data_IF_554483438135
#
_entry.id   IF_554483438135
#
_cell.length_a   1.000
_cell.length_b   1.000
_cell.length_c   1.000
_cell.angle_alpha   90.00
_cell.angle_beta   90.00
_cell.angle_gamma   90.00
#
_symmetry.space_group_name_H-M   'P 1'
#
loop_
_entity.id
_entity.type
_entity.pdbx_description
1 polymer ?
#
# COMPACT_ATOMS: atom_id res chain seq x y z
N UNK A 1 18.27 -47.34 -34.52
CA UNK A 1 18.90 -47.40 -33.20
C UNK A 1 19.60 -46.08 -33.45
N UNK A 2 19.03 -44.45 -32.90
CA UNK A 2 17.90 -44.57 -31.71
C UNK A 2 17.90 -42.54 -31.88
N UNK A 3 17.57 -42.33 -32.76
CA UNK A 3 16.72 -40.39 -32.74
C UNK A 3 15.74 -40.51 -31.93
N UNK A 4 14.55 -40.90 -32.16
CA UNK A 4 13.51 -40.14 -31.12
C UNK A 4 13.50 -40.33 -29.70
N UNK A 5 14.12 -41.28 -29.25
CA UNK A 5 14.45 -41.42 -27.28
C UNK A 5 15.25 -40.23 -26.69
N UNK A 6 16.15 -39.72 -27.82
CA UNK A 6 16.68 -38.67 -27.67
C UNK A 6 15.91 -37.62 -27.75
N UNK A 7 15.34 -37.40 -28.52
CA UNK A 7 14.68 -36.65 -28.98
C UNK A 7 13.20 -35.92 -27.89
N UNK A 8 12.91 -37.25 -27.34
CA UNK A 8 11.87 -37.41 -26.14
C UNK A 8 12.39 -37.34 -25.26
N UNK A 9 13.72 -37.50 -24.79
CA UNK A 9 14.37 -36.89 -23.35
C UNK A 9 14.81 -35.68 -23.58
N UNK A 10 15.17 -34.97 -24.45
CA UNK A 10 15.28 -33.47 -24.51
C UNK A 10 14.01 -32.72 -24.55
N UNK A 11 13.00 -32.98 -25.66
CA UNK A 11 11.69 -32.63 -25.08
C UNK A 11 11.42 -32.85 -23.63
N UNK A 12 10.93 -33.76 -22.86
CA UNK A 12 10.75 -33.94 -21.92
C UNK A 12 11.88 -33.27 -21.15
N UNK A 13 13.05 -33.15 -20.46
CA UNK A 13 13.97 -32.28 -19.76
C UNK A 13 13.32 -30.38 -20.00
N UNK A 14 12.97 -29.96 -21.34
CA UNK A 14 13.24 -28.92 -21.38
C UNK A 14 11.70 -28.36 -21.19
N UNK A 15 10.83 -29.30 -21.11
CA UNK A 15 9.09 -29.09 -20.73
C UNK A 15 9.18 -29.01 -19.05
N UNK A 16 10.13 -30.30 -18.60
CA UNK A 16 10.05 -30.30 -16.50
C UNK A 16 10.51 -28.63 -16.86
N UNK A 17 11.68 -27.78 -17.18
CA UNK A 17 12.48 -27.09 -16.58
C UNK A 17 10.96 -25.56 -17.40
N UNK A 18 10.73 -25.92 -18.11
CA UNK A 18 9.44 -25.06 -18.81
C UNK A 18 8.15 -25.09 -18.34
N UNK A 19 7.63 -26.40 -18.15
CA UNK A 19 6.33 -25.87 -17.60
C UNK A 19 6.07 -25.22 -15.76
N UNK A 20 7.16 -25.08 -15.10
CA UNK A 20 6.87 -25.15 -14.06
C UNK A 20 6.59 -23.01 -14.07
N UNK A 21 7.88 -22.72 -14.93
CA UNK A 21 7.84 -21.60 -15.50
C UNK A 21 6.54 -20.72 -15.76
N UNK A 22 6.32 -21.54 -16.86
CA UNK A 22 4.67 -21.75 -18.05
C UNK A 22 4.06 -21.61 -16.59
N UNK A 23 3.32 -22.32 -15.77
CA UNK A 23 2.62 -22.34 -14.93
C UNK A 23 2.23 -21.43 -13.80
N UNK A 24 3.74 -20.74 -13.53
CA UNK A 24 4.17 -19.73 -12.78
C UNK A 24 3.17 -18.28 -13.49
N UNK A 25 3.94 -18.30 -14.73
CA UNK A 25 3.54 -16.98 -15.41
C UNK A 25 1.63 -17.57 -15.79
N UNK A 26 1.34 -18.19 -16.00
CA UNK A 26 0.06 -18.74 -16.19
C UNK A 26 -0.78 -18.46 -14.90
N UNK A 27 -0.48 -18.55 -13.87
CA UNK A 27 -1.31 -18.48 -12.35
C UNK A 27 -0.73 -16.51 -11.93
N UNK A 28 0.48 -16.26 -12.23
CA UNK A 28 0.38 -15.07 -12.39
C UNK A 28 -0.42 -14.28 -13.52
N UNK A 29 -0.25 -14.48 -14.77
CA UNK A 29 -1.67 -13.96 -15.69
C UNK A 29 -2.91 -14.34 -15.26
N UNK A 30 -3.52 -15.25 -14.77
CA UNK A 30 -4.42 -15.34 -14.30
C UNK A 30 -5.23 -14.58 -13.09
N UNK A 31 -4.09 -14.26 -12.29
CA UNK A 31 -4.43 -13.18 -11.75
C UNK A 31 -5.14 -11.37 -12.30
N UNK A 32 -4.59 -11.24 -13.25
CA UNK A 32 -4.66 -10.29 -13.82
C UNK A 32 -6.16 -10.37 -15.63
N UNK A 33 -6.39 -11.46 -15.52
CA UNK A 33 -7.44 -11.99 -16.34
C UNK A 33 -8.75 -11.53 -15.62
N UNK A 34 -9.12 -10.45 -15.09
CA UNK A 34 -10.40 -9.54 -15.43
C UNK A 34 -10.84 -10.46 -16.69
N UNK A 35 -12.60 -11.30 -16.48
CA UNK A 35 -13.46 -11.23 -17.24
C UNK A 35 -13.74 -10.29 -18.00
N UNK A 36 -13.33 -9.68 -19.58
CA UNK A 36 -13.73 -9.01 -20.20
C UNK A 36 -15.22 -8.87 -19.88
N UNK A 37 -15.88 -7.80 -19.74
CA UNK A 37 -17.11 -8.03 -19.65
C UNK A 37 -17.95 -7.71 -17.80
N UNK A 38 -17.09 -8.34 -17.45
CA UNK A 38 -17.82 -8.07 -15.49
C UNK A 38 -17.48 -6.75 -14.96
N UNK A 39 -18.75 -5.73 -14.96
CA UNK A 39 -18.55 -4.81 -14.74
C UNK A 39 -17.57 -4.68 -13.17
N UNK A 40 -16.83 -4.06 -12.58
CA UNK A 40 -16.09 -3.76 -11.69
C UNK A 40 -17.05 -3.36 -10.34
N UNK A 41 -16.97 -4.59 -9.73
CA UNK A 41 -18.58 -3.99 -8.66
C UNK A 41 -18.08 -3.48 -7.54
N UNK A 42 -19.48 -3.12 -6.87
CA UNK A 42 -19.09 -2.12 -5.84
C UNK A 42 -18.94 -2.98 -4.71
N UNK A 43 -17.23 -3.84 -4.43
CA UNK A 43 -16.83 -4.37 -3.41
C UNK A 43 -16.59 -3.70 -2.69
N UNK A 44 -17.15 -4.49 -0.87
CA UNK A 44 -16.79 -3.08 0.04
C UNK A 44 -15.64 -4.11 0.95
N UNK A 45 -14.48 -3.37 1.59
CA UNK A 45 -13.43 -3.78 2.04
C UNK A 45 -13.80 -3.08 3.29
N UNK A 46 -13.34 -4.36 4.46
CA UNK A 46 -12.78 -4.13 5.75
C UNK A 46 -11.89 -3.05 6.27
N UNK A 47 -12.35 -2.01 6.88
CA UNK A 47 -11.19 -1.45 6.95
C UNK A 47 -10.82 -1.21 8.49
N UNK A 48 -9.87 -1.13 8.99
CA UNK A 48 -8.79 -1.98 10.30
C UNK A 48 -7.66 -1.07 10.70
N UNK A 49 -7.89 -0.39 11.79
CA UNK A 49 -6.38 -0.07 12.44
C UNK A 49 -5.58 -0.54 12.99
N UNK A 50 -4.24 -0.60 13.03
CA UNK A 50 -3.25 -1.38 13.18
C UNK A 50 -2.10 -0.05 14.07
N UNK A 51 -1.55 -0.27 14.60
CA UNK A 51 -0.28 0.43 15.72
C UNK A 51 1.04 -0.52 15.09
N UNK A 52 0.94 -1.86 15.13
CA UNK A 52 2.45 -2.29 15.78
C UNK A 52 2.12 -3.93 14.53
N UNK A 53 3.90 -3.99 14.45
CA UNK A 53 3.78 -4.94 13.44
C UNK A 53 2.90 -6.76 13.60
N UNK A 54 2.75 -6.61 14.96
CA UNK A 54 2.16 -8.09 15.03
C UNK A 54 0.87 -7.81 14.91
N UNK A 55 -0.01 -6.96 15.23
CA UNK A 55 -1.27 -6.46 14.95
C UNK A 55 -1.81 -6.81 13.68
N UNK A 56 -0.79 -5.65 12.83
CA UNK A 56 -1.04 -5.96 11.38
C UNK A 56 -0.64 -7.14 10.97
N UNK A 57 -0.30 -8.39 10.97
CA UNK A 57 0.62 -9.40 10.89
C UNK A 57 -0.73 -10.31 11.32
N UNK A 58 -1.56 -10.43 12.34
CA UNK A 58 -2.43 -11.01 12.93
C UNK A 58 -4.00 -10.39 12.04
N UNK A 59 -3.71 -9.26 11.79
CA UNK A 59 -5.03 -8.68 11.00
C UNK A 59 -5.04 -8.96 9.34
N UNK A 60 -4.03 -9.06 9.35
CA UNK A 60 -3.64 -9.03 7.71
C UNK A 60 -3.34 -10.40 6.84
N UNK A 61 -4.53 -11.67 7.77
CA UNK A 61 -4.38 -13.42 7.03
C UNK A 61 -4.55 -13.37 5.88
N UNK A 62 -3.27 -14.00 5.54
CA UNK A 62 -3.20 -14.58 3.68
C UNK A 62 -2.30 -13.02 2.98
N UNK A 63 -1.50 -12.53 3.13
CA UNK A 63 -0.85 -11.47 2.87
C UNK A 63 -0.23 -10.56 3.53
N UNK A 64 1.05 -10.08 2.93
CA UNK A 64 1.92 -9.34 4.02
C UNK A 64 1.34 -8.09 2.77
N UNK A 65 0.56 -6.77 3.48
CA UNK A 65 0.72 -5.57 2.48
C UNK A 65 1.90 -4.55 4.15
N UNK A 66 3.04 -4.88 4.02
CA UNK A 66 4.21 -3.77 4.83
C UNK A 66 4.60 -3.17 3.99
N UNK A 67 4.69 -2.02 3.97
CA UNK A 67 5.78 -0.99 3.70
C UNK A 67 6.59 -1.21 4.10
N UNK A 68 7.58 -2.32 3.62
CA UNK A 68 8.95 -3.06 4.22
C UNK A 68 10.57 -1.47 4.71
N UNK A 69 9.62 -0.34 5.13
CA UNK A 69 11.02 0.27 4.94
C UNK A 69 11.64 0.08 6.06
N UNK A 70 12.09 -0.98 6.37
CA UNK A 70 13.77 -1.07 7.11
C UNK A 70 14.94 0.10 6.14
N UNK A 71 15.87 0.35 6.46
CA UNK A 71 17.26 0.88 6.23
C UNK A 71 17.49 0.14 5.27
N UNK A 72 17.64 0.92 4.45
CA UNK A 72 18.04 -0.03 3.38
C UNK A 72 19.94 0.26 3.46
N UNK A 73 20.51 -1.35 3.63
CA UNK A 73 22.04 -1.17 3.36
C UNK A 73 22.37 -1.11 2.54
N UNK A 74 23.28 0.06 1.94
CA UNK A 74 23.93 0.00 1.45
C UNK A 74 24.87 -0.72 1.02
N UNK A 75 24.54 -1.85 1.09
CA UNK A 75 25.78 -2.80 0.14
C UNK A 75 25.54 -3.19 -0.67
N UNK A 76 25.77 -2.59 -2.14
CA UNK A 76 25.31 -3.30 -3.32
C UNK A 76 25.79 -4.77 -3.67
N UNK A 77 25.01 -5.69 -3.33
CA UNK A 77 25.03 -7.19 -4.29
C UNK A 77 23.99 -7.94 -3.14
N UNK A 78 23.44 -8.61 -4.11
CA UNK A 78 22.45 -9.54 -4.17
C UNK A 78 21.48 -9.98 -2.58
N UNK A 79 20.48 -9.97 -2.99
CA UNK A 79 19.04 -11.27 -2.35
C UNK A 79 19.28 -12.23 -1.92
N UNK A 80 19.95 -12.77 -0.95
CA UNK A 80 19.92 -13.80 -0.11
C UNK A 80 21.29 -13.77 1.25
N UNK A 81 19.90 -12.64 2.41
CA UNK A 81 20.28 -13.53 4.02
C UNK A 81 19.01 -13.10 4.65
N UNK A 82 17.96 -13.17 4.81
CA UNK A 82 17.26 -12.78 5.71
C UNK A 82 17.40 -13.20 7.59
N UNK A 83 18.85 -13.80 7.71
CA UNK A 83 18.99 -13.81 9.20
C UNK A 83 19.77 -12.44 9.51
N UNK A 84 19.80 -11.53 8.74
CA UNK A 84 21.23 -10.39 8.58
C UNK A 84 19.87 -9.16 9.27
N UNK A 85 18.42 -9.49 8.85
CA UNK A 85 17.32 -8.53 9.18
C UNK A 85 17.15 -8.20 10.70
N UNK A 86 17.92 -9.34 11.32
CA UNK A 86 17.96 -9.22 13.04
C UNK A 86 18.72 -8.63 13.59
N UNK A 87 19.78 -8.71 13.24
CA UNK A 87 21.26 -8.26 14.14
C UNK A 87 21.81 -6.99 14.06
N UNK A 88 21.25 -5.66 13.08
CA UNK A 88 21.37 -4.43 13.20
C UNK A 88 20.61 -3.87 14.03
N UNK A 89 20.14 -3.47 14.73
CA UNK A 89 18.76 -3.03 15.26
C UNK A 89 19.22 -1.43 15.56
N UNK A 90 19.33 -0.70 14.66
CA UNK A 90 20.22 0.46 15.02
C UNK A 90 19.87 1.35 13.95
N UNK A 91 18.96 1.07 13.54
CA UNK A 91 18.01 2.11 12.25
C UNK A 91 16.60 1.63 11.94
N UNK A 92 16.07 2.40 12.65
CA UNK A 92 14.18 1.59 13.56
C UNK A 92 13.58 1.53 11.68
N UNK A 93 12.30 1.01 12.16
CA UNK A 93 11.59 0.62 11.19
C UNK A 93 10.82 1.86 11.43
N UNK A 94 9.59 1.83 10.62
CA UNK A 94 8.34 2.97 9.91
C UNK A 94 7.62 2.69 11.34
N UNK A 95 7.30 1.43 11.69
CA UNK A 95 6.59 1.20 12.98
C UNK A 95 6.97 2.02 14.11
N UNK A 96 8.26 2.36 14.78
CA UNK A 96 9.51 2.93 15.50
C UNK A 96 8.66 4.22 15.31
N UNK A 97 8.06 4.94 14.48
CA UNK A 97 7.74 6.35 14.75
C UNK A 97 6.65 6.25 15.31
N UNK A 98 6.61 7.23 16.73
CA UNK A 98 5.52 7.23 17.78
C UNK A 98 4.29 7.75 16.99
N UNK A 99 4.13 8.59 15.79
CA UNK A 99 2.98 9.18 15.29
C UNK A 99 2.16 8.37 14.13
N UNK A 100 2.78 6.93 13.95
CA UNK A 100 2.80 6.45 13.06
C UNK A 100 1.67 5.32 13.50
N UNK A 101 0.60 4.82 12.40
CA UNK A 101 -0.26 3.44 12.46
C UNK A 101 -0.63 3.57 11.12
N UNK A 102 -1.22 2.54 11.01
CA UNK A 102 -1.87 2.18 9.26
C UNK A 102 -3.65 1.91 9.34
N UNK A 103 -4.26 2.03 8.76
CA UNK A 103 -5.88 1.72 7.79
C UNK A 103 -5.41 0.39 7.11
N UNK A 104 -5.33 -1.20 7.74
CA UNK A 104 -5.68 -2.36 7.09
C UNK A 104 -7.05 -2.11 6.34
N UNK A 105 -6.95 -2.52 4.92
CA UNK A 105 -7.79 -3.08 4.15
C UNK A 105 -8.05 -4.23 3.75
N UNK A 106 -9.31 -5.04 4.15
CA UNK A 106 -9.73 -6.59 4.12
C UNK A 106 -10.90 -6.73 2.67
N UNK A 107 -10.41 -8.07 2.47
CA UNK A 107 -11.72 -8.76 1.69
C UNK A 107 -12.68 -9.02 3.32
N UNK A 108 -14.01 -9.17 2.95
CA UNK A 108 -14.59 -9.22 4.29
C UNK A 108 -15.17 -10.68 4.02
N UNK A 109 -14.62 -11.58 3.04
CA UNK A 109 -15.23 -12.64 3.10
C UNK A 109 -13.72 -13.28 3.48
N UNK A 110 -12.73 -13.56 2.63
CA UNK A 110 -11.16 -14.42 2.86
C UNK A 110 -10.57 -14.01 3.96
N UNK A 111 -10.88 -12.31 4.42
CA UNK A 111 -9.66 -11.80 5.39
C UNK A 111 -8.60 -11.46 4.91
N UNK A 112 -8.01 -11.34 3.68
CA UNK A 112 -7.47 -11.34 3.10
C UNK A 112 -7.04 -9.63 3.14
N UNK A 113 -5.67 -9.57 3.08
CA UNK A 113 -5.17 -8.20 3.22
C UNK A 113 -5.31 -7.55 1.53
N UNK A 114 -6.11 -6.10 1.68
CA UNK A 114 -6.19 -5.87 0.05
C UNK A 114 -5.35 -4.47 -0.38
N UNK A 115 -4.82 -4.05 0.71
CA UNK A 115 -3.84 -3.11 0.75
C UNK A 115 -4.13 -2.06 2.22
N UNK A 116 -3.27 -1.29 2.08
CA UNK A 116 -3.11 -0.42 3.42
C UNK A 116 -3.31 1.07 3.17
N UNK A 117 -3.77 2.05 4.10
CA UNK A 117 -3.16 3.75 4.11
C UNK A 117 -1.74 3.62 5.40
N UNK A 118 -1.12 4.31 4.87
CA UNK A 118 0.01 4.12 5.87
C UNK A 118 -0.53 6.26 6.80
N UNK A 119 -0.30 5.92 8.11
CA UNK A 119 -1.23 7.28 8.76
C UNK A 119 0.07 7.52 9.29
N UNK A 120 0.30 9.13 9.37
CA UNK A 120 0.76 9.78 10.66
C UNK A 120 0.07 10.77 10.52
N UNK A 121 0.26 11.24 12.70
CA UNK A 121 -0.55 12.38 13.13
C UNK A 121 0.47 13.75 13.64
N UNK A 122 0.34 14.29 13.18
CA UNK A 122 1.40 15.78 13.50
C UNK A 122 0.21 16.91 14.33
N UNK A 123 0.86 17.51 15.04
CA UNK A 123 0.30 18.51 15.80
C UNK A 123 1.15 19.44 15.07
N UNK A 124 0.61 20.49 14.63
CA UNK A 124 1.44 21.47 13.60
C UNK A 124 1.10 23.09 13.22
N UNK A 125 1.27 24.01 13.81
CA UNK A 125 0.47 25.39 13.91
C UNK A 125 -0.91 25.24 14.28
N UNK A 126 -0.90 24.82 15.65
CA UNK A 126 -2.29 24.60 16.54
C UNK A 126 -3.22 23.87 15.80
N UNK A 127 -3.41 23.18 15.07
CA UNK A 127 -3.68 21.97 14.10
C UNK A 127 -3.08 20.53 14.13
N UNK A 128 -4.60 19.88 14.71
CA UNK A 128 -4.30 18.28 14.41
C UNK A 128 -4.17 17.41 12.85
N UNK A 129 -3.47 17.24 12.42
CA UNK A 129 -3.42 16.90 11.35
C UNK A 129 -3.00 15.39 11.17
N UNK A 130 -3.90 14.82 10.60
CA UNK A 130 -3.74 13.33 9.85
C UNK A 130 -3.31 13.16 8.35
N UNK A 131 -2.21 12.27 8.16
CA UNK A 131 -1.78 12.20 6.80
C UNK A 131 -2.42 11.38 6.49
N UNK A 132 -2.06 10.79 5.11
CA UNK A 132 -2.62 9.25 4.81
C UNK A 132 -1.74 9.26 3.28
N UNK A 133 -1.10 7.94 2.96
CA UNK A 133 -0.98 7.51 1.93
C UNK A 133 -1.12 6.58 1.49
N UNK A 134 -2.00 5.98 0.40
CA UNK A 134 -2.75 4.74 -0.02
C UNK A 134 -1.78 3.85 -0.81
N UNK A 135 -2.11 2.66 -0.08
CA UNK A 135 -1.40 1.86 -1.10
C UNK A 135 -2.21 0.66 -1.05
N UNK A 136 -3.14 0.49 -2.05
CA UNK A 136 -3.92 -0.38 -2.50
C UNK A 136 -3.59 -1.57 -3.18
N UNK A 137 -3.69 -2.67 -2.91
CA UNK A 137 -3.01 -4.01 -3.84
C UNK A 137 -3.85 -3.88 -4.89
N UNK A 138 -2.17 -3.73 -6.03
CA UNK A 138 -3.26 -3.82 -7.69
C UNK A 138 -3.89 -4.93 -7.71
N UNK A 139 -3.60 -6.09 -7.47
CA UNK A 139 -4.72 -7.45 -8.07
C UNK A 139 -5.97 -7.07 -7.76
N UNK A 140 -6.56 -6.22 -6.50
CA UNK A 140 -7.54 -5.84 -5.89
C UNK A 140 -8.23 -4.65 -6.80
N UNK A 141 -7.41 -4.04 -7.08
CA UNK A 141 -7.91 -2.65 -8.14
C UNK A 141 -8.64 -3.35 -9.52
N UNK A 142 -7.97 -4.54 -9.68
CA UNK A 142 -8.63 -4.92 -11.17
C UNK A 142 -10.16 -5.61 -10.47
N UNK A 143 -10.29 -5.86 -9.97
CA UNK A 143 -12.17 -6.49 -9.19
C UNK A 143 -12.95 -5.62 -8.59
N UNK A 144 -12.65 -4.21 -8.11
CA UNK A 144 -13.13 -3.28 -8.04
C UNK A 144 -13.09 -1.99 -8.38
N UNK A 145 -14.10 -1.28 -8.11
CA UNK A 145 -14.45 0.24 -8.73
C UNK A 145 -13.55 0.96 -7.82
N UNK A 146 -11.83 1.30 -8.37
CA UNK A 146 -11.36 2.44 -7.77
C UNK A 146 -11.22 3.85 -6.94
N UNK A 147 -12.78 4.37 -7.61
CA UNK A 147 -13.26 5.56 -6.73
C UNK A 147 -13.98 5.05 -5.99
N UNK A 148 -14.89 4.66 -6.09
CA UNK A 148 -15.56 3.80 -4.85
C UNK A 148 -14.77 3.25 -3.49
N UNK A 149 -13.80 2.31 -3.87
CA UNK A 149 -12.41 1.99 -2.99
C UNK A 149 -12.38 3.39 -2.09
N UNK A 150 -11.55 4.29 -3.24
CA UNK A 150 -11.51 5.57 -2.61
C UNK A 150 -12.27 6.21 -1.62
N UNK A 151 -13.36 6.64 -2.20
CA UNK A 151 -14.73 6.89 -1.37
C UNK A 151 -14.73 6.80 0.24
N UNK A 152 -15.04 4.88 -0.14
CA UNK A 152 -14.84 4.38 1.23
C UNK A 152 -13.98 4.44 2.09
N UNK A 153 -12.81 4.21 1.98
CA UNK A 153 -11.45 4.53 2.55
C UNK A 153 -11.65 6.34 2.88
N UNK A 154 -11.81 7.14 2.28
CA UNK A 154 -12.36 8.32 2.70
C UNK A 154 -13.64 8.61 4.06
N UNK A 155 -14.49 7.80 3.50
CA UNK A 155 -15.57 7.99 5.06
C UNK A 155 -14.64 7.57 6.10
N UNK A 156 -14.36 6.37 6.08
CA UNK A 156 -13.56 5.63 7.06
C UNK A 156 -12.53 6.84 7.78
N UNK A 157 -12.00 7.35 7.35
CA UNK A 157 -10.68 8.07 7.70
C UNK A 157 -10.90 9.48 8.26
N UNK A 158 -12.46 10.00 7.19
CA UNK A 158 -13.07 11.18 7.77
C UNK A 158 -13.64 11.10 9.05
N UNK A 159 -14.09 9.64 9.70
CA UNK A 159 -14.91 9.39 10.90
C UNK A 159 -14.19 9.02 11.98
N UNK A 160 -12.65 8.63 11.41
CA UNK A 160 -11.62 8.17 12.34
C UNK A 160 -11.57 9.94 12.92
N UNK A 161 -11.23 10.46 12.35
CA UNK A 161 -10.55 12.01 12.28
C UNK A 161 -11.52 12.54 12.72
N UNK A 162 -12.58 12.64 12.53
CA UNK A 162 -13.73 13.68 13.31
C UNK A 162 -13.52 12.92 14.94
N UNK A 163 -14.03 11.82 14.88
CA UNK A 163 -13.97 11.06 16.72
C UNK A 163 -12.75 11.09 17.61
N UNK A 164 -11.72 11.67 16.63
CA UNK A 164 -10.25 11.67 17.44
C UNK A 164 -9.56 13.45 17.23
N UNK A 165 -10.79 14.08 17.20
CA UNK A 165 -10.34 15.85 17.06
C UNK A 165 -9.33 15.84 16.09
N UNK A 166 -9.12 15.46 15.30
CA UNK A 166 -8.56 15.93 14.11
C UNK A 166 -9.17 17.16 13.12
N UNK A 167 -7.88 17.72 12.76
CA UNK A 167 -8.86 19.02 12.56
C UNK A 167 -8.86 18.99 10.56
N UNK A 168 -7.38 17.79 10.15
CA UNK A 168 -7.67 17.79 8.82
C UNK A 168 -6.79 16.57 8.15
N UNK A 169 -7.67 15.53 7.39
CA UNK A 169 -6.84 14.46 6.70
C UNK A 169 -6.59 15.34 5.71
N UNK A 170 -5.18 14.72 4.98
CA UNK A 170 -4.14 15.46 4.48
C UNK A 170 -3.37 14.09 2.93
N UNK A 171 -3.22 14.43 2.22
CA UNK A 171 -1.29 13.57 1.53
C UNK A 171 -0.75 14.55 1.26
N UNK A 172 0.44 13.91 0.98
CA UNK A 172 2.11 14.15 0.81
C UNK A 172 1.54 15.06 -1.01
N UNK A 173 1.89 16.48 -1.35
CA UNK A 173 2.06 16.50 -2.37
C UNK A 173 3.32 16.31 -3.13
N UNK A 174 4.18 15.09 -2.89
CA UNK A 174 5.08 14.08 -2.89
C UNK A 174 4.42 13.25 -3.75
N UNK A 175 4.57 12.99 -5.25
CA UNK A 175 3.56 11.90 -5.57
C UNK A 175 4.06 10.13 -5.08
N UNK A 176 5.49 10.30 -4.86
CA UNK A 176 6.05 9.25 -4.82
C UNK A 176 5.96 8.58 -2.65
N UNK A 177 5.11 9.75 -1.88
CA UNK A 177 4.44 9.47 -0.50
C UNK A 177 2.79 9.48 -0.99
N UNK A 178 2.61 10.14 -1.04
CA UNK A 178 1.02 10.27 -2.01
C UNK A 178 0.31 8.72 -1.55
N UNK A 179 0.88 7.74 -2.84
CA UNK A 179 0.63 6.55 -3.21
C UNK A 179 1.40 5.84 -3.93
N UNK A 180 1.32 4.12 -3.96
CA UNK A 180 2.23 3.56 -4.87
C UNK A 180 1.04 3.44 -6.21
N UNK A 181 -0.16 3.68 -6.62
CA UNK A 181 -0.94 3.66 -7.67
C UNK A 181 -0.71 4.58 -8.18
N UNK A 182 0.45 4.75 -9.18
CA UNK A 182 -0.08 6.51 -10.38
C UNK A 182 -0.69 6.41 -11.44
N UNK A 183 -1.35 7.12 -12.41
CA UNK A 183 -1.69 6.93 -13.59
C UNK A 183 -3.19 6.41 -13.79
N UNK A 184 -3.78 5.63 -12.75
CA UNK A 184 -4.74 5.03 -12.62
C UNK A 184 -6.27 6.15 -12.24
N UNK A 185 -7.46 5.49 -12.23
CA UNK A 185 -8.62 6.09 -11.46
C UNK A 185 -8.54 6.50 -10.32
N UNK A 186 -7.54 5.42 -9.38
CA UNK A 186 -7.55 5.64 -8.12
C UNK A 186 -6.77 6.95 -8.14
N UNK A 187 -5.26 7.28 -8.54
CA UNK A 187 -4.90 8.72 -8.33
C UNK A 187 -5.94 9.43 -9.00
N UNK A 188 -6.70 9.28 -10.34
CA UNK A 188 -7.89 10.50 -11.01
C UNK A 188 -9.10 10.49 -9.56
N UNK A 189 -9.34 9.48 -8.35
CA UNK A 189 -10.08 9.66 -7.45
C UNK A 189 -9.24 10.62 -6.55
N UNK A 190 -8.07 10.30 -5.98
CA UNK A 190 -7.39 11.17 -5.19
C UNK A 190 -7.32 13.03 -5.44
N UNK A 191 -6.83 13.10 -6.59
CA UNK A 191 -7.11 14.25 -7.31
C UNK A 191 -8.51 15.27 -7.95
N UNK A 192 -9.20 14.20 -8.02
CA UNK A 192 -10.65 15.25 -7.92
C UNK A 192 -10.83 15.61 -6.09
N UNK A 193 -10.92 14.97 -4.92
CA UNK A 193 -11.10 14.93 -4.25
C UNK A 193 -9.85 16.02 -3.47
N UNK A 194 -8.55 16.44 -3.99
CA UNK A 194 -7.93 17.50 -3.63
C UNK A 194 -8.50 18.96 -4.01
N UNK A 195 -8.57 18.89 -5.30
CA UNK A 195 -9.65 19.90 -6.44
C UNK A 195 -11.31 19.91 -5.55
N UNK A 196 -11.49 19.50 -5.07
CA UNK A 196 -12.98 19.13 -4.23
C UNK A 196 -13.14 20.29 -3.12
N UNK A 197 -11.57 20.01 -2.41
CA UNK A 197 -11.41 20.65 -0.87
C UNK A 197 -10.85 21.95 -1.30
N UNK A 198 -10.34 22.05 -2.47
CA UNK A 198 -9.41 23.49 -2.88
C UNK A 198 -8.08 23.49 -1.76
N UNK A 199 -8.12 23.05 -0.57
CA UNK A 199 -7.13 23.89 0.77
C UNK A 199 -5.85 22.92 0.66
N UNK A 200 -4.60 23.27 0.52
CA UNK A 200 -3.76 22.99 1.10
C UNK A 200 -2.95 23.01 2.17
N UNK A 201 -2.10 22.56 2.83
CA UNK A 201 -1.15 22.81 4.52
C UNK A 201 0.24 22.85 4.17
N UNK A 202 1.09 23.43 5.01
CA UNK A 202 2.06 23.43 5.06
C UNK A 202 2.70 23.14 6.70
N UNK A 203 3.84 22.11 6.68
CA UNK A 203 3.87 21.86 7.93
C UNK A 203 5.13 22.90 7.84
N UNK A 204 5.33 23.16 9.41
CA UNK A 204 6.38 24.40 9.47
C UNK A 204 7.81 23.76 9.38
N UNK A 205 7.86 22.11 9.45
CA UNK A 205 9.39 21.74 8.92
C UNK A 205 9.16 20.27 8.13
N UNK A 206 10.10 20.08 8.10
CA UNK A 206 9.95 18.97 7.37
C UNK A 206 10.03 17.38 7.94
N UNK A 207 8.95 16.90 7.90
CA UNK A 207 8.34 15.41 8.65
C UNK A 207 8.95 14.35 8.28
N UNK A 208 9.80 13.28 9.01
CA UNK A 208 10.03 12.34 8.74
C UNK A 208 8.43 11.27 8.14
N UNK A 209 8.88 10.82 7.24
CA UNK A 209 7.62 9.69 6.85
C UNK A 209 7.89 8.30 6.92
N UNK A 210 9.20 8.17 6.68
CA UNK A 210 9.85 7.06 6.59
C UNK A 210 11.39 6.72 6.81
N UNK A 211 11.90 6.02 7.27
CA UNK A 211 13.35 5.96 7.79
C UNK A 211 14.09 5.89 6.48
N UNK A 212 13.47 5.82 4.77
CA UNK A 212 13.99 5.96 3.68
C UNK A 212 14.29 7.72 3.69
N UNK A 213 15.64 7.67 3.92
CA UNK A 213 16.53 8.94 3.55
C UNK A 213 15.94 10.49 3.00
N UNK A 214 15.08 9.93 1.55
CA UNK A 214 14.34 10.97 0.97
C UNK A 214 13.09 11.29 1.24
N UNK A 215 12.75 10.27 2.25
CA UNK A 215 10.81 9.85 2.83
C UNK A 215 10.90 11.28 3.50
N UNK A 216 10.64 12.25 3.25
CA UNK A 216 10.50 13.25 4.06
C UNK A 216 8.65 14.33 3.26
N UNK A 217 8.30 14.68 4.32
CA UNK A 217 6.82 15.18 4.05
C UNK A 217 6.96 16.92 4.14
N UNK A 218 6.48 17.62 3.65
CA UNK A 218 6.05 19.28 4.05
C UNK A 218 5.10 19.81 3.90
N UNK A 219 4.89 19.63 2.61
CA UNK A 219 3.89 20.78 1.63
C UNK A 219 2.50 18.89 1.62
N UNK A 220 1.31 19.48 1.64
CA UNK A 220 0.27 18.39 1.79
C UNK A 220 -0.93 19.34 1.09
N UNK A 221 -1.65 18.19 0.38
CA UNK A 221 -2.68 18.48 -0.02
C UNK A 221 -4.09 17.95 0.98
N UNK A 222 -4.92 18.78 1.54
CA UNK A 222 -6.02 18.46 1.86
C UNK A 222 -7.06 17.74 1.09
N UNK A 223 -7.61 16.35 2.31
CA UNK A 223 -8.82 15.18 1.84
C UNK A 223 -9.78 15.86 2.48
N UNK A 224 -10.05 16.66 3.47
CA UNK A 224 -11.02 16.45 4.40
C UNK A 224 -10.45 17.44 5.63
N UNK A 225 -10.99 18.93 5.92
CA UNK A 225 -11.11 19.73 6.97
C UNK A 225 -12.57 19.71 7.77
N UNK A 226 -11.99 19.73 9.16
CA UNK A 226 -13.44 20.27 9.95
C UNK A 226 -13.59 21.77 9.60
N UNK A 227 -14.88 21.77 9.45
CA UNK A 227 -15.40 23.30 9.28
C UNK A 227 -15.35 23.45 11.01
N UNK A 228 -15.67 24.55 11.26
CA UNK A 228 -15.87 24.92 12.86
C UNK A 228 -17.65 25.19 12.96
#
# INVERSE_FOLDING_TARGET
>A
LESSGALDFFTSCFEGVVNPDIQSIDLEVKKYRVARGERRQARRVEAVFSKNQASLYARSVGGVCVASDGPEVVTGRRKRDLSFIFRNQSAGTQWELPNYFQLVLRDPESKRCEGVVLLHHYSDQGKRILTASFNPSNTYLLKVSEKQLFEGIMEVLTDFAKRNHFDLVACSKGRHIRTNRTGGEFEAAIDQRIASVGETFTLSRDEVFSYAPSYHQRALDALWIRRA
#
